data_IF_391079973224
#
_entry.id   IF_391079973224
#
_cell.length_a   1.000
_cell.length_b   1.000
_cell.length_c   1.000
_cell.angle_alpha   90.00
_cell.angle_beta   90.00
_cell.angle_gamma   90.00
#
_symmetry.space_group_name_H-M   'P 1'
#
loop_
_entity.id
_entity.type
_entity.pdbx_description
1 polymer ?
#
# COMPACT_ATOMS: atom_id res chain seq x y z
N UNK A 1 16.30 -49.67 -0.66
CA UNK A 1 16.66 -48.59 -1.92
C UNK A 1 15.54 -47.51 -1.28
N UNK A 2 15.96 -46.43 -1.04
CA UNK A 2 15.02 -45.16 -0.85
C UNK A 2 15.30 -43.85 -1.54
N UNK A 3 14.14 -43.95 -2.65
CA UNK A 3 14.16 -42.60 -3.35
C UNK A 3 14.02 -41.09 -2.11
N UNK A 4 15.26 -40.60 -2.13
CA UNK A 4 14.67 -38.94 -1.67
C UNK A 4 14.49 -38.15 -2.86
N UNK A 5 13.00 -38.00 -2.98
CA UNK A 5 12.51 -36.45 -3.98
C UNK A 5 13.06 -35.20 -3.04
N UNK A 6 13.97 -34.11 -3.31
CA UNK A 6 13.83 -33.02 -2.77
C UNK A 6 12.83 -32.64 -3.54
N UNK A 7 11.64 -32.29 -2.50
CA UNK A 7 10.31 -30.95 -2.56
C UNK A 7 11.71 -29.81 -2.62
N UNK A 8 12.04 -28.88 -4.02
CA UNK A 8 12.27 -28.10 -4.23
C UNK A 8 11.11 -27.18 -3.85
N UNK A 9 10.83 -26.51 -2.73
CA UNK A 9 9.75 -25.72 -2.52
C UNK A 9 9.60 -24.35 -3.22
N UNK A 10 9.17 -24.01 -3.92
CA UNK A 10 9.17 -22.74 -5.23
C UNK A 10 8.78 -22.03 -4.15
N UNK A 11 9.54 -20.88 -4.13
CA UNK A 11 9.02 -19.49 -3.27
C UNK A 11 8.48 -19.10 -4.16
N UNK A 12 7.25 -18.47 -4.05
CA UNK A 12 6.44 -17.56 -4.49
C UNK A 12 6.70 -16.04 -4.15
N UNK A 13 7.36 -15.28 -5.29
CA UNK A 13 7.15 -13.83 -5.33
C UNK A 13 5.94 -12.76 -5.33
N UNK A 14 5.76 -12.03 -4.31
CA UNK A 14 5.16 -11.32 -4.15
C UNK A 14 5.32 -9.56 -3.94
N UNK A 15 4.57 -8.84 -5.22
CA UNK A 15 4.75 -7.61 -4.66
C UNK A 15 3.97 -6.76 -3.90
N UNK A 16 4.35 -5.92 -3.39
CA UNK A 16 3.61 -5.51 -2.40
C UNK A 16 3.92 -3.98 -2.35
N UNK A 17 3.28 -3.21 -3.36
CA UNK A 17 2.70 -1.79 -3.37
C UNK A 17 2.51 -1.42 -2.07
N UNK A 18 3.01 0.17 -1.31
CA UNK A 18 2.52 1.02 0.08
C UNK A 18 3.48 2.26 -0.42
N UNK A 19 3.05 3.20 0.53
CA UNK A 19 3.61 4.47 0.16
C UNK A 19 4.70 4.95 1.10
N UNK A 20 5.43 5.90 0.79
CA UNK A 20 6.40 6.52 1.67
C UNK A 20 6.08 6.66 2.75
N UNK A 21 4.72 6.88 3.12
CA UNK A 21 4.59 7.74 4.22
C UNK A 21 5.06 7.02 6.15
N UNK A 22 4.69 7.68 6.94
CA UNK A 22 5.38 6.94 7.82
C UNK A 22 4.99 5.63 8.10
N UNK A 23 3.55 5.70 8.36
CA UNK A 23 3.07 4.88 9.03
C UNK A 23 3.35 3.60 7.93
N UNK A 24 3.23 3.67 6.69
CA UNK A 24 3.23 2.30 6.09
C UNK A 24 4.88 1.91 6.11
N UNK A 25 5.78 2.55 6.21
CA UNK A 25 7.05 2.89 6.84
C UNK A 25 7.54 2.13 8.15
N UNK A 26 6.47 1.87 9.01
CA UNK A 26 6.48 1.80 10.25
C UNK A 26 5.70 0.11 9.82
N UNK A 27 4.97 -0.20 9.26
CA UNK A 27 4.58 -1.10 9.29
C UNK A 27 4.82 -2.42 8.30
N UNK A 28 5.56 -1.70 7.08
CA UNK A 28 6.78 -2.46 6.61
C UNK A 28 8.47 -2.62 6.93
N UNK A 29 8.25 -2.20 7.85
CA UNK A 29 9.89 -2.08 8.45
C UNK A 29 10.83 -3.11 8.45
N UNK A 30 10.14 -4.33 9.06
CA UNK A 30 10.81 -5.73 9.29
C UNK A 30 10.60 -6.68 8.16
N UNK A 31 9.61 -6.66 7.49
CA UNK A 31 9.80 -7.04 5.95
C UNK A 31 10.56 -6.51 4.92
N UNK A 32 10.71 -4.90 4.99
CA UNK A 32 11.69 -4.27 3.80
C UNK A 32 13.01 -4.72 4.16
N UNK A 33 13.18 -4.85 5.68
CA UNK A 33 14.91 -5.14 6.21
C UNK A 33 15.30 -6.39 6.03
N UNK A 34 14.54 -7.76 6.02
CA UNK A 34 14.34 -8.67 6.33
C UNK A 34 14.63 -9.32 7.37
N UNK A 35 14.05 -8.73 8.45
CA UNK A 35 14.25 -9.04 10.24
C UNK A 35 13.06 -9.86 10.00
N UNK A 36 11.94 -10.14 8.78
CA UNK A 36 11.05 -11.08 9.09
C UNK A 36 10.71 -11.91 7.81
N UNK A 37 11.38 -13.43 7.53
CA UNK A 37 11.36 -13.83 6.22
C UNK A 37 10.32 -15.11 5.83
N UNK A 38 9.90 -15.56 4.81
CA UNK A 38 9.32 -16.63 5.05
C UNK A 38 10.01 -17.56 3.97
N UNK A 39 9.80 -19.00 4.00
CA UNK A 39 10.71 -20.03 3.22
C UNK A 39 9.94 -20.21 2.09
N UNK A 40 8.36 -20.21 2.10
CA UNK A 40 7.20 -19.81 1.27
C UNK A 40 7.35 -18.78 -0.05
N UNK A 41 7.69 -17.54 0.55
CA UNK A 41 7.81 -16.49 -0.52
C UNK A 41 8.59 -15.60 -0.05
N UNK A 42 8.76 -14.36 -1.11
CA UNK A 42 9.77 -13.41 -1.08
C UNK A 42 8.96 -12.74 -0.93
N UNK A 43 9.50 -11.10 -1.09
CA UNK A 43 8.71 -10.05 -1.37
C UNK A 43 9.16 -8.89 -1.98
N UNK A 44 8.56 -8.74 -3.13
CA UNK A 44 9.49 -7.37 -3.73
C UNK A 44 8.19 -5.92 -3.38
N UNK A 45 8.73 -4.70 -2.71
CA UNK A 45 8.40 -4.11 -2.15
C UNK A 45 8.21 -2.85 -3.67
N UNK A 46 6.97 -2.14 -3.66
CA UNK A 46 6.98 -1.09 -4.88
C UNK A 46 6.29 0.26 -4.30
N UNK A 47 7.36 1.20 -4.22
CA UNK A 47 6.87 2.53 -3.05
C UNK A 47 6.58 3.40 -4.36
N UNK A 48 5.27 3.67 -3.51
CA UNK A 48 4.62 5.04 -4.80
C UNK A 48 3.21 5.42 -3.96
N UNK A 49 2.98 7.15 -4.08
CA UNK A 49 1.83 7.74 -3.83
C UNK A 49 0.91 6.72 -3.85
N UNK A 50 -0.30 7.40 -3.23
CA UNK A 50 -1.34 6.48 -3.03
C UNK A 50 -2.54 6.61 -4.36
N UNK A 51 -2.62 7.57 -5.06
CA UNK A 51 -2.62 8.05 -6.29
C UNK A 51 -2.47 6.55 -7.10
N UNK A 52 -1.11 6.44 -7.66
CA UNK A 52 -0.85 5.24 -8.40
C UNK A 52 -0.95 4.30 -8.15
N UNK A 53 -0.95 4.30 -6.51
CA UNK A 53 -1.12 2.54 -5.57
C UNK A 53 -2.86 2.16 -6.20
N UNK A 54 -3.29 3.56 -6.56
CA UNK A 54 -5.15 2.97 -6.33
C UNK A 54 -5.31 2.95 -7.79
N UNK A 55 -4.92 3.20 -8.95
CA UNK A 55 -4.75 3.25 -10.28
C UNK A 55 -3.98 1.91 -10.56
N UNK A 56 -2.92 1.63 -10.02
CA UNK A 56 -2.58 0.36 -10.60
C UNK A 56 -3.16 -0.75 -9.96
N UNK A 57 -4.65 -0.69 -8.78
CA UNK A 57 -5.30 -1.83 -8.20
C UNK A 57 -6.57 -1.23 -9.37
N UNK A 58 -6.71 -0.61 -9.99
CA UNK A 58 -7.64 -0.88 -10.91
C UNK A 58 -7.86 -1.77 -12.13
N UNK A 59 -6.11 -2.44 -12.42
CA UNK A 59 -5.59 -3.11 -13.40
C UNK A 59 -4.53 -4.02 -12.53
N UNK A 60 -4.71 -5.38 -12.23
CA UNK A 60 -4.39 -5.33 -10.91
C UNK A 60 -2.96 -5.93 -11.75
N UNK A 61 -1.96 -5.18 -11.51
CA UNK A 61 -0.70 -5.02 -11.52
C UNK A 61 0.03 -5.66 -10.59
N UNK A 62 -0.62 -5.71 -9.29
CA UNK A 62 0.87 -5.69 -7.86
C UNK A 62 -0.22 -7.39 -7.62
N UNK A 63 0.73 -7.76 -6.51
CA UNK A 63 -0.41 -8.70 -5.70
C UNK A 63 -1.02 -8.67 -4.66
N UNK A 64 -0.71 -7.56 -3.66
CA UNK A 64 -0.73 -6.60 -2.87
C UNK A 64 -0.34 -5.41 -2.87
N UNK A 65 -1.51 -4.60 -2.68
CA UNK A 65 -0.96 -2.86 -2.48
C UNK A 65 -1.96 -2.54 -1.24
N UNK A 66 -1.37 -1.36 -1.18
CA UNK A 66 -2.45 -0.31 -0.48
C UNK A 66 -3.36 0.59 -1.04
N UNK A 67 -4.36 0.69 -0.90
CA UNK A 67 -5.42 1.37 -1.09
C UNK A 67 -5.95 2.54 -0.49
N UNK A 68 -6.56 3.44 -0.84
CA UNK A 68 -7.63 4.50 -0.10
C UNK A 68 -8.84 4.49 0.24
N UNK A 69 -8.95 3.74 1.24
CA UNK A 69 -11.11 3.09 1.58
C UNK A 69 -11.86 3.64 0.50
N UNK A 70 -11.89 4.57 0.00
CA UNK A 70 -12.50 5.14 -1.22
C UNK A 70 -12.59 4.58 -2.22
N UNK A 71 -11.38 4.26 -2.95
CA UNK A 71 -10.72 3.18 -3.84
C UNK A 71 -11.32 2.21 -3.64
N UNK A 72 -11.05 1.52 -2.48
CA UNK A 72 -12.16 0.00 -2.01
C UNK A 72 -13.42 -0.62 -2.55
N UNK A 73 -14.09 1.03 -2.55
CA UNK A 73 -15.13 0.66 -3.57
C UNK A 73 -15.45 0.27 -4.60
N UNK A 74 -14.29 1.16 -5.50
CA UNK A 74 -14.68 0.83 -7.07
C UNK A 74 -13.29 -0.20 -7.66
N UNK A 75 -12.93 -1.07 -7.11
CA UNK A 75 -11.72 -1.85 -6.86
C UNK A 75 -12.17 -3.72 -7.01
N UNK A 76 -12.66 -4.41 -7.78
CA UNK A 76 -13.47 -5.11 -7.92
C UNK A 76 -12.09 -6.68 -7.67
N UNK A 77 -11.72 -6.68 -7.97
CA UNK A 77 -10.17 -7.94 -8.00
C UNK A 77 -9.88 -8.02 -7.10
N UNK A 78 -9.60 -7.38 -6.37
CA UNK A 78 -8.66 -7.32 -4.61
C UNK A 78 -9.82 -7.95 -3.54
N UNK A 79 -9.03 -8.71 -2.32
CA UNK A 79 -9.95 -9.06 -1.67
C UNK A 79 -9.02 -8.16 -0.43
N UNK A 80 -9.69 -7.16 0.85
CA UNK A 80 -9.68 -6.54 1.74
C UNK A 80 -8.89 -7.50 2.55
N UNK A 81 -7.37 -7.24 3.11
CA UNK A 81 -6.84 -7.85 4.20
C UNK A 81 -7.97 -7.83 5.15
N UNK A 82 -7.32 -8.51 6.36
CA UNK A 82 -7.39 -8.37 7.87
C UNK A 82 -6.69 -7.18 8.92
N UNK A 83 -5.54 -7.02 7.93
CA UNK A 83 -4.08 -6.10 8.59
C UNK A 83 -4.10 -5.54 7.38
N UNK A 84 -2.76 -4.36 8.48
CA UNK A 84 -2.29 -3.25 7.20
C UNK A 84 -3.43 -2.36 7.11
N UNK A 85 -3.69 -1.64 7.69
CA UNK A 85 -5.03 -0.10 8.28
C UNK A 85 -4.12 0.87 8.70
N UNK A 86 -4.40 1.80 8.52
CA UNK A 86 -4.01 3.03 8.76
C UNK A 86 -4.95 3.98 9.47
N UNK A 87 -5.47 4.31 10.41
CA UNK A 87 -6.55 5.27 10.87
C UNK A 87 -6.60 6.59 11.43
N UNK A 88 -6.70 7.41 11.18
CA UNK A 88 -6.75 8.75 11.91
C UNK A 88 -8.30 8.99 13.20
N UNK A 89 -7.83 8.73 14.06
CA UNK A 89 -9.09 9.17 15.12
C UNK A 89 -9.06 10.62 16.01
N UNK A 90 -9.84 11.16 15.56
CA UNK A 90 -9.78 12.77 15.93
C UNK A 90 -8.76 13.54 15.46
N UNK A 91 -8.45 13.23 14.55
CA UNK A 91 -7.41 14.19 13.39
C UNK A 91 -7.86 13.58 12.22
N UNK A 92 -7.39 14.20 11.16
CA UNK A 92 -7.51 14.44 9.46
C UNK A 92 -6.36 15.30 8.75
N UNK A 93 -7.10 14.76 7.52
CA UNK A 93 -6.64 16.05 6.46
C UNK A 93 -6.70 17.13 7.08
N UNK A 94 -5.52 18.65 6.86
CA UNK A 94 -5.68 19.49 7.28
C UNK A 94 -5.19 20.63 6.48
N UNK A 95 -5.94 21.29 5.81
CA UNK A 95 -5.94 22.40 5.10
C UNK A 95 -5.00 23.27 5.10
N UNK A 96 -3.53 23.30 5.07
CA UNK A 96 -2.90 24.57 5.13
C UNK A 96 -2.34 25.91 4.03
N UNK A 97 -2.36 26.91 4.81
CA UNK A 97 -2.29 28.40 3.24
C UNK A 97 -1.14 28.94 4.70
N UNK A 98 -0.52 29.95 3.23
CA UNK A 98 0.45 30.80 3.65
C UNK A 98 -0.38 31.75 4.27
N UNK A 99 -1.26 32.13 4.58
CA UNK A 99 -2.00 33.85 4.86
C UNK A 99 -3.57 32.96 4.94
N UNK A 100 -4.38 33.73 5.96
CA UNK A 100 -5.63 33.77 6.14
C UNK A 100 -6.20 33.53 4.27
N UNK A 101 -7.46 32.42 4.62
CA UNK A 101 -8.48 32.50 3.48
C UNK A 101 -9.32 31.81 3.35
N UNK A 102 -10.53 32.63 2.41
CA UNK A 102 -11.74 32.14 2.87
C UNK A 102 -12.16 30.53 2.04
N UNK A 103 -12.81 29.96 2.28
CA UNK A 103 -13.34 28.39 1.77
C UNK A 103 -13.33 28.44 0.28
N UNK A 104 -14.03 29.96 0.27
CA UNK A 104 -14.19 29.85 -1.81
C UNK A 104 -13.25 30.66 -2.49
N UNK A 105 -12.34 30.88 -1.91
CA UNK A 105 -10.55 31.50 -2.33
C UNK A 105 -10.11 29.90 -2.86
N UNK A 106 -10.12 29.08 -1.87
CA UNK A 106 -9.39 27.45 -2.02
C UNK A 106 -10.06 26.61 -3.25
N UNK A 107 -10.96 26.85 -3.91
CA UNK A 107 -11.47 26.44 -5.16
C UNK A 107 -10.93 26.85 -6.54
N UNK A 108 -10.51 28.27 -6.55
CA UNK A 108 -9.57 28.66 -7.10
C UNK A 108 -7.98 27.97 -7.49
N UNK A 109 -8.10 27.61 -6.91
CA UNK A 109 -6.29 26.71 -6.59
C UNK A 109 -6.11 25.23 -7.20
N UNK A 110 -7.68 25.19 -7.31
CA UNK A 110 -8.16 23.46 -7.97
C UNK A 110 -7.87 23.68 -9.68
N UNK A 111 -7.64 25.01 -10.04
CA UNK A 111 -7.77 24.69 -11.30
C UNK A 111 -6.19 25.23 -11.99
N UNK A 112 -5.35 24.92 -11.19
CA UNK A 112 -3.24 25.07 -11.79
C UNK A 112 -3.11 23.81 -11.87
#
# INVERSE_FOLDING_TARGET
MFFITSFESKIVNISVGHTPDSDDAFMFYAMFNDLVKSDEFHVTHVIEDIENLNKKATEPELDVTAVSVHACAYIPNYTVLRSGGSFGIGYGPIVTAMKPMAIDELLSLIHI
#
